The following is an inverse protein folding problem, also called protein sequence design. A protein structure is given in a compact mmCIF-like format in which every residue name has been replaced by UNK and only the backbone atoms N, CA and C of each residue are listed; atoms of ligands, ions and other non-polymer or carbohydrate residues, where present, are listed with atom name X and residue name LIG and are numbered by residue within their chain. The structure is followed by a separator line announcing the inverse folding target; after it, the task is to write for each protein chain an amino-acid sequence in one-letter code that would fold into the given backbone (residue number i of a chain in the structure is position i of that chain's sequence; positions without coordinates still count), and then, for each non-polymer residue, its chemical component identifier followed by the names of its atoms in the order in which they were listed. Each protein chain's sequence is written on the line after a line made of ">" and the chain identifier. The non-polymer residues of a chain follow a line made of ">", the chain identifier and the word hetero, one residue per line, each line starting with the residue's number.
data_IF_668121910016
#
_entry.id   IF_668121910016
#
_cell.length_a   1.000
_cell.length_b   1.000
_cell.length_c   1.000
_cell.angle_alpha   90.00
_cell.angle_beta   90.00
_cell.angle_gamma   90.00
#
_symmetry.space_group_name_H-M   'P 1'
#
loop_
_entity.id
_entity.type
_entity.pdbx_description
1 polymer ?
#
# COMPACT_ATOMS: atom_id res chain seq x y z
N UNK A 1 20.90 -6.43 -1.54
CA UNK A 1 19.22 -6.77 -1.35
C UNK A 1 18.83 -8.19 -0.18
N UNK A 2 18.49 -8.46 0.76
CA UNK A 2 18.13 -9.42 1.47
C UNK A 2 17.28 -10.18 -0.03
N UNK A 3 16.77 -11.31 0.16
CA UNK A 3 16.11 -12.18 -0.55
C UNK A 3 15.06 -12.11 0.03
N UNK A 4 14.01 -12.23 -0.57
CA UNK A 4 12.51 -12.02 0.10
C UNK A 4 11.97 -13.24 -0.08
N UNK A 5 11.36 -13.48 1.26
CA UNK A 5 10.73 -14.95 1.15
C UNK A 5 9.88 -15.52 -0.06
N UNK A 6 9.20 -14.92 -0.95
CA UNK A 6 8.84 -14.74 -2.23
C UNK A 6 10.15 -16.23 -2.92
N UNK A 7 10.90 -15.79 -3.08
CA UNK A 7 12.23 -16.87 -3.67
C UNK A 7 12.83 -17.99 -2.79
N UNK A 8 12.25 -17.70 -0.96
CA UNK A 8 12.99 -18.46 -0.12
C UNK A 8 11.90 -19.91 0.26
N UNK A 9 10.63 -19.40 -0.25
CA UNK A 9 10.01 -20.40 0.17
C UNK A 9 8.44 -20.77 -0.76
N UNK A 10 8.54 -21.88 -1.52
CA UNK A 10 7.37 -22.12 -2.24
C UNK A 10 5.98 -22.11 -1.88
N UNK A 11 5.66 -21.90 -0.66
CA UNK A 11 4.57 -21.71 -0.01
C UNK A 11 3.90 -20.25 0.35
N UNK A 12 5.17 -19.50 0.26
CA UNK A 12 5.07 -17.64 0.21
C UNK A 12 4.90 -17.44 -1.16
N UNK A 13 5.88 -18.31 -1.87
CA UNK A 13 5.39 -18.08 -3.23
C UNK A 13 3.99 -18.46 -3.83
N UNK A 14 3.25 -19.73 -3.58
CA UNK A 14 2.04 -20.30 -3.67
C UNK A 14 0.98 -19.41 -3.22
N UNK A 15 1.10 -18.50 -2.68
CA UNK A 15 0.06 -17.60 -1.62
C UNK A 15 -0.49 -17.05 -2.37
N UNK A 16 -2.17 -17.50 -3.28
CA UNK A 16 -2.78 -15.92 -3.71
C UNK A 16 -2.20 -16.26 -4.83
N UNK A 17 -1.10 -17.39 -5.55
CA UNK A 17 -1.22 -17.17 -7.12
C UNK A 17 -2.12 -17.13 -8.16
N UNK A 18 -0.79 -16.65 -9.09
CA UNK A 18 -2.35 -16.39 -10.42
C UNK A 18 -0.94 -16.59 -12.20
N UNK A 19 -1.68 -17.41 -12.28
CA UNK A 19 -0.85 -17.33 -13.77
C UNK A 19 -0.86 -16.28 -14.50
N UNK A 20 0.12 -15.96 -15.09
CA UNK A 20 0.55 -14.91 -15.75
C UNK A 20 0.49 -13.64 -14.79
N UNK A 21 -0.06 -13.59 -13.40
CA UNK A 21 0.49 -12.29 -12.76
C UNK A 21 2.25 -12.44 -11.85
N UNK A 22 2.49 -11.69 -11.91
CA UNK A 22 3.95 -11.95 -11.26
C UNK A 22 4.48 -10.73 -10.19
N UNK A 23 4.16 -10.57 -9.64
CA UNK A 23 4.19 -9.11 -7.87
C UNK A 23 5.69 -8.71 -8.16
N UNK A 24 6.63 -10.22 -8.39
CA UNK A 24 8.17 -9.77 -8.01
C UNK A 24 8.28 -8.92 -8.72
N UNK A 25 7.88 -9.11 -10.19
CA UNK A 25 8.35 -8.15 -11.54
C UNK A 25 7.26 -6.66 -11.77
N UNK A 26 6.81 -6.56 -10.72
CA UNK A 26 5.70 -5.32 -10.46
C UNK A 26 6.72 -4.44 -9.67
N UNK A 27 7.35 -5.06 -8.15
CA UNK A 27 7.71 -4.22 -7.58
C UNK A 27 8.65 -3.29 -7.96
N UNK A 28 9.01 -2.25 -7.33
CA UNK A 28 10.24 -2.03 -7.35
C UNK A 28 10.98 -0.90 -6.05
N UNK A 29 12.36 -0.82 -6.30
CA UNK A 29 13.38 -0.46 -5.04
C UNK A 29 12.51 0.48 -4.56
N UNK A 30 13.23 0.82 -3.31
CA UNK A 30 12.81 2.37 -2.29
C UNK A 30 13.74 1.79 -1.89
N UNK A 31 14.56 3.62 -0.98
CA UNK A 31 15.02 3.50 0.03
C UNK A 31 16.16 4.39 -0.26
N UNK A 32 16.56 4.98 0.94
CA UNK A 32 18.02 6.04 0.72
C UNK A 32 19.28 5.36 0.01
N UNK A 33 20.02 6.47 -0.56
CA UNK A 33 21.50 5.39 -0.62
C UNK A 33 22.00 5.24 0.82
N UNK A 34 22.55 4.22 0.73
CA UNK A 34 23.63 3.25 1.85
C UNK A 34 22.59 3.18 3.31
N UNK A 35 21.00 2.65 3.20
CA UNK A 35 20.39 1.64 3.64
C UNK A 35 20.37 0.50 3.00
N UNK A 36 19.40 -0.59 3.66
CA UNK A 36 19.15 -1.53 2.90
C UNK A 36 18.08 -1.34 2.22
N UNK A 37 18.24 -1.61 0.53
CA UNK A 37 17.50 -1.53 -0.20
C UNK A 37 16.08 -2.21 0.25
N UNK A 38 14.68 -1.96 0.12
CA UNK A 38 13.30 -2.63 0.38
C UNK A 38 12.69 -2.36 -1.22
N UNK A 39 11.66 -3.70 -1.30
CA UNK A 39 11.30 -3.78 -2.22
C UNK A 39 9.91 -3.20 -2.43
N UNK A 40 9.25 -2.35 -2.67
CA UNK A 40 7.94 -2.30 -2.43
C UNK A 40 6.94 -2.62 -4.19
N UNK A 41 5.65 -3.04 -3.20
CA UNK A 41 4.80 -3.61 -4.71
C UNK A 41 3.53 -2.23 -4.59
N UNK A 42 3.31 -1.83 -5.70
CA UNK A 42 1.80 -0.37 -5.13
C UNK A 42 0.70 -1.04 -5.05
N UNK A 43 0.45 -0.10 -4.13
CA UNK A 43 -0.96 -0.58 -3.94
C UNK A 43 -1.92 -1.07 -5.16
N UNK A 44 -1.74 0.19 -6.67
CA UNK A 44 -2.97 -0.48 -7.44
C UNK A 44 -2.39 -1.76 -7.60
N UNK A 45 -1.49 -2.35 -7.73
CA UNK A 45 -0.75 -3.73 -7.76
C UNK A 45 -1.33 -4.79 -7.26
N UNK A 46 -1.69 -4.55 -5.68
CA UNK A 46 -2.41 -5.34 -4.61
C UNK A 46 -3.99 -5.43 -4.73
N UNK A 47 -4.43 -3.99 -5.15
CA UNK A 47 -5.94 -4.21 -5.47
C UNK A 47 -6.38 -5.19 -6.80
N UNK A 48 -5.23 -4.86 -7.79
CA UNK A 48 -5.16 -6.19 -8.98
C UNK A 48 -5.39 -7.22 -8.57
N UNK A 49 -4.39 -7.83 -8.02
CA UNK A 49 -3.77 -8.92 -7.50
C UNK A 49 -4.87 -9.64 -6.43
N UNK A 50 -5.72 -8.65 -5.69
CA UNK A 50 -6.36 -9.19 -4.66
C UNK A 50 -7.78 -9.48 -6.28
N UNK A 51 -8.11 -8.15 -6.97
CA UNK A 51 -9.16 -8.72 -7.78
C UNK A 51 -8.95 -10.41 -9.07
N UNK A 52 -7.90 -10.30 -9.55
CA UNK A 52 -7.40 -11.33 -10.03
C UNK A 52 -7.96 -13.13 -9.25
N UNK A 53 -7.85 -12.85 -7.83
CA UNK A 53 -7.47 -14.21 -7.33
C UNK A 53 -9.43 -13.87 -6.89
N UNK A 54 -9.82 -12.87 -6.34
CA UNK A 54 -11.07 -12.53 -5.49
C UNK A 54 -11.95 -11.91 -6.25
N UNK A 55 -12.48 -12.15 -7.22
CA UNK A 55 -13.46 -11.38 -8.57
C UNK A 55 -14.92 -11.09 -8.17
N UNK A 56 -15.17 -11.51 -7.13
CA UNK A 56 -16.27 -10.90 -6.18
C UNK A 56 -16.45 -10.27 -5.17
N UNK A 57 -14.73 -10.00 -4.89
CA UNK A 57 -14.38 -9.64 -3.21
C UNK A 57 -14.63 -8.12 -3.78
N UNK A 58 -14.45 -7.05 -2.03
CA UNK A 58 -14.67 -6.17 -2.00
C UNK A 58 -13.70 -5.20 -1.00
N UNK A 59 -13.56 -3.97 -1.21
CA UNK A 59 -12.42 -3.49 -0.43
C UNK A 59 -13.67 -2.09 0.35
N UNK A 60 -13.74 -2.12 1.29
CA UNK A 60 -13.99 -0.70 2.14
C UNK A 60 -13.22 0.17 2.61
N UNK A 61 -13.52 1.06 2.02
CA UNK A 61 -12.59 2.53 3.09
C UNK A 61 -14.02 3.05 4.02
N UNK A 62 -13.36 3.07 5.16
CA UNK A 62 -14.13 3.83 6.20
C UNK A 62 -13.92 5.10 7.01
N UNK A 63 -13.86 6.58 6.63
CA UNK A 63 -13.94 7.69 7.35
C UNK A 63 -13.98 7.86 8.73
N UNK A 64 -12.67 7.31 9.87
CA UNK A 64 -13.14 7.31 11.12
C UNK A 64 -13.02 8.45 12.13
N UNK A 65 -11.84 9.49 11.42
CA UNK A 65 -11.90 11.18 11.79
C UNK A 65 -11.73 12.06 10.79
N UNK A 66 -11.77 12.73 10.68
CA UNK A 66 -11.49 14.21 9.48
C UNK A 66 -11.71 14.87 10.08
N UNK A 67 -10.39 15.88 10.13
CA UNK A 67 -10.59 17.16 10.19
C UNK A 67 -9.67 18.23 9.46
N UNK A 68 -9.15 19.34 9.59
CA UNK A 68 -8.78 20.31 8.76
C UNK A 68 -7.37 19.98 8.63
N UNK A 69 -7.22 19.21 9.76
CA UNK A 69 -5.67 18.64 9.81
C UNK A 69 -4.90 17.56 9.89
N UNK A 70 -6.23 16.95 9.83
CA UNK A 70 -5.71 14.84 10.08
C UNK A 70 -6.91 14.45 9.83
N UNK A 71 -6.74 12.90 8.58
CA UNK A 71 -7.16 11.88 8.63
C UNK A 71 -6.78 11.02 8.96
N UNK A 72 -7.74 9.92 9.64
CA UNK A 72 -7.86 8.49 9.96
C UNK A 72 -8.96 7.89 8.93
N UNK A 73 -8.14 6.65 8.33
CA UNK A 73 -9.05 5.90 7.36
C UNK A 73 -8.69 4.61 8.08
N UNK A 74 -10.16 3.45 7.95
CA UNK A 74 -10.11 2.22 7.78
C UNK A 74 -10.25 1.64 6.69
N UNK A 75 -9.71 0.44 6.73
CA UNK A 75 -9.62 -0.46 5.42
C UNK A 75 -10.25 -2.12 5.72
N UNK A 76 -11.04 -2.35 5.18
CA UNK A 76 -11.62 -3.52 5.32
C UNK A 76 -11.55 -4.33 4.41
N UNK A 77 -10.96 -5.57 4.04
CA UNK A 77 -11.42 -6.33 2.99
C UNK A 77 -12.32 -7.84 2.95
N UNK A 78 -13.18 -7.88 2.43
CA UNK A 78 -13.73 -8.80 2.06
C UNK A 78 -13.68 -9.98 1.05
N UNK A 79 -13.91 -11.18 0.85
CA UNK A 79 -13.73 -11.91 0.36
C UNK A 79 -14.74 -12.05 -0.88
N UNK A 80 -16.00 -11.94 -0.51
CA UNK A 80 -17.43 -11.85 -1.08
C UNK A 80 -18.12 -10.36 -1.08
N UNK A 81 -18.33 -9.69 -1.93
CA UNK A 81 -19.50 -8.22 -1.93
C UNK A 81 -20.64 -8.78 -1.18
N UNK A 82 -21.39 -9.51 -0.89
CA UNK A 82 -22.42 -10.64 -0.08
C UNK A 82 -21.80 -10.41 1.01
N UNK A 83 -20.10 -10.45 1.81
CA UNK A 83 -20.32 -10.55 3.19
C UNK A 83 -20.78 -9.49 3.94
N UNK A 84 -20.84 -9.71 5.11
CA UNK A 84 -21.50 -9.25 6.19
C UNK A 84 -20.09 -7.86 6.87
N UNK A 85 -20.85 -6.98 7.53
CA UNK A 85 -19.73 -5.73 7.47
C UNK A 85 -18.68 -6.29 8.61
N UNK A 86 -18.64 -6.92 9.45
CA UNK A 86 -18.06 -7.38 10.19
C UNK A 86 -17.04 -9.04 10.25
N UNK A 87 -17.48 -9.47 8.44
CA UNK A 87 -17.02 -10.79 8.18
C UNK A 87 -15.56 -10.74 7.06
N UNK A 88 -15.07 -9.61 7.36
CA UNK A 88 -13.78 -9.42 6.85
C UNK A 88 -12.64 -9.98 7.10
N UNK A 89 -11.58 -10.29 6.14
CA UNK A 89 -10.64 -10.83 5.96
C UNK A 89 -9.29 -10.27 6.57
N UNK A 90 -9.56 -8.95 6.16
CA UNK A 90 -8.12 -8.48 7.17
C UNK A 90 -9.05 -6.70 7.51
N UNK A 91 -8.15 -5.68 8.21
CA UNK A 91 -8.08 -4.68 8.22
C UNK A 91 -7.12 -3.33 8.47
N UNK A 92 -7.05 -2.77 8.69
CA UNK A 92 -5.64 -2.08 8.80
C UNK A 92 -6.31 -0.08 9.00
N UNK A 93 -5.39 0.26 9.05
CA UNK A 93 -5.95 2.09 10.02
C UNK A 93 -5.02 2.88 9.20
N UNK A 94 -4.91 4.02 8.89
CA UNK A 94 -3.59 4.91 8.64
C UNK A 94 -4.41 6.16 9.11
N UNK A 95 -3.46 6.91 9.76
CA UNK A 95 -3.51 8.29 10.09
C UNK A 95 -2.70 9.38 9.17
N UNK A 96 -2.91 10.27 8.48
CA UNK A 96 -2.33 11.15 7.90
C UNK A 96 -2.67 12.55 8.28
N UNK A 97 -1.41 13.61 8.20
CA UNK A 97 -1.68 15.06 8.54
C UNK A 97 -1.45 15.77 7.30
N UNK A 98 -2.11 17.08 7.59
CA UNK A 98 -2.17 18.13 6.27
C UNK A 98 -0.45 18.29 6.77
N UNK A 99 0.18 18.94 4.97
CA UNK A 99 1.25 19.29 5.13
C UNK A 99 1.55 20.61 4.58
N UNK A 100 2.35 21.47 4.65
CA UNK A 100 2.86 22.47 3.78
C UNK A 100 3.15 22.16 2.52
N UNK A 101 3.78 20.60 1.51
CA UNK A 101 3.77 20.16 0.61
C UNK A 101 2.92 20.86 -0.69
N UNK A 102 2.79 21.84 -1.42
CA UNK A 102 2.19 22.44 -2.26
C UNK A 102 1.53 21.57 -3.17
N UNK A 103 1.81 20.20 -3.40
CA UNK A 103 2.09 19.33 -4.52
C UNK A 103 0.53 18.19 -3.30
N UNK A 104 1.23 17.40 -2.60
CA UNK A 104 0.05 16.92 -1.51
C UNK A 104 -0.25 16.89 0.07
N UNK A 105 0.10 18.24 -0.29
CA UNK A 105 -0.27 18.52 1.60
C UNK A 105 -1.82 18.61 2.05
N UNK A 106 -2.33 18.72 1.20
CA UNK A 106 -4.11 18.50 1.05
C UNK A 106 -4.60 17.57 0.84
N UNK A 107 -3.89 16.36 0.54
CA UNK A 107 -4.58 15.04 -0.08
C UNK A 107 -3.84 13.80 0.95
N UNK A 108 -4.54 14.53 2.34
CA UNK A 108 -4.00 13.58 3.50
C UNK A 108 -5.04 12.87 3.47
N UNK A 109 -6.33 13.07 3.28
CA UNK A 109 -7.56 11.88 3.70
C UNK A 109 -7.23 10.73 2.47
N UNK A 110 -6.49 11.26 1.26
CA UNK A 110 -6.53 10.48 0.06
C UNK A 110 -5.34 9.25 0.71
N UNK A 111 -4.06 9.98 0.76
CA UNK A 111 -3.22 9.39 1.04
C UNK A 111 -3.08 8.55 2.19
N UNK A 112 -4.33 8.96 3.29
CA UNK A 112 -4.94 7.94 4.29
C UNK A 112 -5.27 6.63 3.88
N UNK A 113 -6.48 6.68 2.85
CA UNK A 113 -7.06 5.81 2.26
C UNK A 113 -6.38 4.76 2.02
N UNK A 114 -5.51 5.55 0.86
CA UNK A 114 -4.54 4.70 -0.08
C UNK A 114 -3.16 3.71 0.79
N UNK A 115 -2.95 4.09 2.06
CA UNK A 115 -2.35 3.77 2.67
C UNK A 115 -2.93 2.63 3.55
N UNK A 116 -4.30 3.08 3.99
CA UNK A 116 -4.93 2.21 4.46
C UNK A 116 -5.45 0.52 3.92
N UNK A 117 -6.10 0.96 2.88
CA UNK A 117 -5.85 -0.25 1.58
C UNK A 117 -4.83 -1.13 1.55
N UNK A 118 -3.75 -0.77 1.31
CA UNK A 118 -2.89 -1.12 0.76
C UNK A 118 -2.15 -2.06 2.03
N UNK A 119 -2.34 -1.51 3.34
CA UNK A 119 -1.79 -2.50 4.92
C UNK A 119 -2.59 -3.20 5.05
N UNK A 120 -3.92 -3.20 4.25
CA UNK A 120 -4.73 -4.10 4.40
C UNK A 120 -4.82 -5.06 3.55
N UNK A 121 -4.69 -5.13 2.38
CA UNK A 121 -4.45 -6.21 1.22
C UNK A 121 -3.03 -7.06 1.09
N UNK A 122 -1.81 -6.66 1.82
CA UNK A 122 -0.84 -7.11 2.71
C UNK A 122 -1.14 -7.82 3.63
N UNK A 123 -2.10 -7.92 4.63
CA UNK A 123 -2.49 -8.64 5.64
C UNK A 123 -3.15 -9.60 5.14
N UNK A 124 -3.91 -9.40 3.95
CA UNK A 124 -4.73 -10.28 3.70
C UNK A 124 -4.52 -11.21 2.56
N UNK A 125 -2.95 -11.24 2.35
CA UNK A 125 -2.12 -12.12 1.76
C UNK A 125 -1.52 -11.47 0.12
N UNK A 126 -1.60 -10.50 -0.17
CA UNK A 126 -1.59 -9.62 -1.26
C UNK A 126 -0.24 -8.75 -0.99
N UNK A 127 0.91 -8.73 -0.68
CA UNK A 127 1.60 -8.24 -0.32
C UNK A 127 2.65 -8.09 1.13
N UNK A 128 2.40 -9.31 1.86
CA UNK A 128 2.77 -9.08 2.74
C UNK A 128 4.49 -8.61 3.07
N UNK A 129 4.85 -9.27 1.91
CA UNK A 129 6.67 -9.81 1.95
C UNK A 129 7.42 -8.54 1.92
N UNK A 130 6.73 -7.61 1.28
CA UNK A 130 6.77 -6.24 0.86
C UNK A 130 6.89 -5.09 1.32
N UNK A 131 7.75 -3.69 1.07
CA UNK A 131 8.08 -2.95 2.27
C UNK A 131 6.17 -2.45 3.02
N UNK A 132 5.97 -2.07 4.22
CA UNK A 132 4.99 -1.38 4.33
C UNK A 132 4.99 0.04 4.18
N UNK A 133 3.52 0.32 3.37
CA UNK A 133 2.72 1.31 3.35
C UNK A 133 3.16 2.40 4.34
N UNK A 134 2.96 3.73 4.06
CA UNK A 134 3.22 4.30 5.43
C UNK A 134 4.43 4.83 6.26
N UNK A 135 5.18 3.82 6.13
CA UNK A 135 6.55 4.11 6.23
C UNK A 135 7.21 5.85 5.52
N UNK A 136 8.54 5.99 6.61
CA UNK A 136 9.14 7.12 6.33
C UNK A 136 9.46 7.33 5.07
N UNK A 137 9.62 8.13 4.39
CA UNK A 137 9.56 8.31 2.99
C UNK A 137 8.61 7.81 2.32
N UNK A 138 7.23 7.53 2.19
CA UNK A 138 6.05 6.71 2.22
C UNK A 138 5.54 6.93 0.90
N UNK A 139 5.38 5.35 0.56
CA UNK A 139 5.44 5.07 -1.37
C UNK A 139 3.91 4.85 -1.24
N UNK A 140 3.24 5.65 -0.65
CA UNK A 140 1.40 5.75 -0.62
C UNK A 140 1.09 7.11 -1.25
N UNK A 141 2.24 7.93 -1.13
CA UNK A 141 2.59 9.21 -2.39
C UNK A 141 2.14 8.64 -3.66
N UNK A 142 2.61 8.18 -4.21
CA UNK A 142 3.04 7.45 -5.77
C UNK A 142 1.14 6.83 -5.77
N UNK A 143 0.74 6.08 -5.25
CA UNK A 143 -0.44 5.77 -5.03
C UNK A 143 -1.23 6.25 -5.22
N UNK A 144 -1.21 7.37 -4.68
CA UNK A 144 -1.99 8.88 -4.47
C UNK A 144 -1.87 9.23 -6.02
N UNK A 145 -0.95 9.31 -6.71
CA UNK A 145 -0.75 9.52 -8.04
C UNK A 145 0.38 10.93 -8.45
N UNK A 146 1.09 10.80 -7.07
CA UNK A 146 1.84 11.23 -6.71
C UNK A 146 3.47 10.95 -6.48
N UNK A 147 4.34 11.16 -8.06
CA UNK A 147 5.36 10.51 -7.90
C UNK A 147 6.51 10.35 -7.13
N UNK A 148 6.76 9.64 -6.73
CA UNK A 148 8.01 9.02 -5.72
C UNK A 148 9.29 9.53 -5.98
N UNK A 149 9.47 10.45 -5.09
CA UNK A 149 10.94 11.23 -5.16
C UNK A 149 11.89 10.45 -4.14
N UNK A 150 13.21 9.93 -4.36
CA UNK A 150 14.01 9.78 -3.97
C UNK A 150 14.64 11.43 -3.03
N UNK A 151 14.80 11.58 -1.35
CA UNK A 151 15.04 12.70 -0.64
C UNK A 151 16.00 13.47 -1.15
N UNK A 152 16.87 12.84 -1.94
CA UNK A 152 18.16 13.47 -2.68
C UNK A 152 17.96 13.92 -3.69
N UNK A 153 16.66 13.88 -4.31
CA UNK A 153 16.32 14.41 -5.47
C UNK A 153 15.09 15.18 -5.06
N UNK A 154 14.69 15.34 -3.74
CA UNK A 154 13.46 16.67 -3.67
C UNK A 154 14.27 17.55 -2.98
N UNK A 155 15.52 17.55 -2.48
CA UNK A 155 16.49 18.66 -2.16
C UNK A 155 16.77 19.32 -3.18
N UNK A 156 16.95 19.14 -4.15
CA UNK A 156 16.90 20.33 -5.68
C UNK A 156 15.71 20.94 -6.13
N UNK A 157 14.75 20.17 -5.95
CA UNK A 157 13.28 20.95 -6.06
C UNK A 157 12.49 21.85 -5.39
N UNK A 158 13.46 21.76 -4.04
CA UNK A 158 13.09 23.33 -3.63
C UNK A 158 13.55 24.07 -3.31
N UNK A 159 14.26 24.15 -4.33
CA UNK A 159 15.37 25.55 -4.58
C UNK A 159 14.39 26.51 -5.36
#
# INVERSE_FOLDING_TARGET
>A
MKELLYKKSEAVAALNRVDGFHPMELARKIGEEGQEEQLYLDVKYRKLWFRLVNPAGKIISRIITFTENMAVVEARIYLDKCDQEDNYVANSFSQKFRSDDPKFGDKFLEMAETAAVGRALSDAGYGVQFADVGEENDPAQVDAGIPYQNPQTVSYTHL
#
